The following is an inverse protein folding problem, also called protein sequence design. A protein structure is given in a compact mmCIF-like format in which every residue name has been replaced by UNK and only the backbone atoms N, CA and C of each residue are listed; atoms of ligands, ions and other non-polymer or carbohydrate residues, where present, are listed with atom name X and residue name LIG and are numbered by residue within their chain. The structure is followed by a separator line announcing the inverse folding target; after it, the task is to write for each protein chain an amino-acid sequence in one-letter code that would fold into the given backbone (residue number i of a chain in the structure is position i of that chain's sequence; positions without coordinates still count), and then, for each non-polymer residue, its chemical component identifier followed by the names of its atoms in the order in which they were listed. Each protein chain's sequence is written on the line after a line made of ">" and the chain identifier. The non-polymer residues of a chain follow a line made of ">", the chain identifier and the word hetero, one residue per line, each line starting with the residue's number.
data_IF_632557749302
#
_entry.id   IF_632557749302
#
_cell.length_a   1.000
_cell.length_b   1.000
_cell.length_c   1.000
_cell.angle_alpha   90.00
_cell.angle_beta   90.00
_cell.angle_gamma   90.00
#
_symmetry.space_group_name_H-M   'P 1'
#
loop_
_entity.id
_entity.type
_entity.pdbx_description
1 polymer ?
#
# COMPACT_ATOMS: atom_id res chain seq x y z
N UNK A 1 1.44 11.86 -5.19
CA UNK A 1 1.96 12.60 -4.02
C UNK A 1 0.93 12.86 -3.43
N UNK A 2 -0.14 13.59 -3.36
CA UNK A 2 -1.54 14.10 -2.57
C UNK A 2 -1.76 12.76 -1.82
N UNK A 3 -2.12 11.64 -2.26
CA UNK A 3 -2.33 10.47 -1.41
C UNK A 3 -1.81 10.06 -0.32
N UNK A 4 -0.37 9.79 -0.55
CA UNK A 4 0.36 10.05 0.74
C UNK A 4 0.39 10.97 1.50
N UNK A 5 0.76 11.94 1.37
CA UNK A 5 0.59 13.49 2.36
C UNK A 5 -0.58 13.35 3.26
N UNK A 6 -1.66 12.65 2.33
CA UNK A 6 -2.76 12.69 3.51
C UNK A 6 -2.69 11.62 4.57
N UNK A 7 -2.10 10.56 3.86
CA UNK A 7 -2.17 8.88 4.64
C UNK A 7 -1.31 9.61 5.60
N UNK A 8 0.30 10.09 5.36
CA UNK A 8 1.46 10.33 6.46
C UNK A 8 0.29 11.80 7.76
N UNK A 9 -0.59 12.58 7.08
CA UNK A 9 -0.64 13.67 7.92
C UNK A 9 -2.14 13.19 8.76
N UNK A 10 -2.82 11.65 8.52
CA UNK A 10 -4.05 11.24 9.47
C UNK A 10 -3.52 10.10 10.39
N UNK A 11 -2.31 9.40 9.62
CA UNK A 11 -1.38 8.21 10.65
C UNK A 11 -0.06 8.95 10.25
N UNK A 12 0.50 9.35 11.48
CA UNK A 12 1.91 9.90 11.34
C UNK A 12 2.59 8.82 11.95
N UNK A 13 2.24 7.57 12.87
CA UNK A 13 2.62 6.48 13.06
C UNK A 13 2.53 5.78 12.00
N UNK A 14 2.24 5.64 10.71
CA UNK A 14 2.29 4.54 9.93
C UNK A 14 4.06 4.86 9.08
N UNK A 15 4.71 6.43 9.50
CA UNK A 15 5.39 6.84 8.44
C UNK A 15 6.37 5.85 8.91
N UNK A 16 6.61 5.41 9.60
CA UNK A 16 8.24 4.34 9.91
C UNK A 16 8.18 3.06 9.19
N UNK A 17 6.83 2.75 8.85
CA UNK A 17 6.57 1.14 8.08
C UNK A 17 7.05 1.49 6.65
N UNK A 18 7.30 2.85 6.49
CA UNK A 18 7.65 2.90 4.93
C UNK A 18 9.55 3.62 4.99
N UNK A 19 10.09 3.41 6.45
CA UNK A 19 11.51 3.68 6.50
C UNK A 19 11.91 2.90 5.05
N UNK A 20 12.04 2.09 4.85
CA UNK A 20 12.85 1.11 3.61
C UNK A 20 12.60 1.72 2.15
N UNK A 21 11.56 2.52 2.02
CA UNK A 21 11.47 3.36 1.32
C UNK A 21 11.52 5.11 1.06
N UNK A 22 12.18 5.12 1.52
CA UNK A 22 12.33 6.75 1.79
C UNK A 22 11.20 7.56 1.82
N UNK A 23 10.17 7.49 2.90
CA UNK A 23 8.88 7.91 3.35
C UNK A 23 9.36 9.42 3.99
N UNK A 24 10.87 9.90 4.12
CA UNK A 24 11.25 11.25 4.89
C UNK A 24 10.92 12.16 3.66
N UNK A 25 11.02 11.72 2.48
CA UNK A 25 10.52 12.46 1.03
C UNK A 25 10.16 11.22 -0.05
N UNK A 26 8.71 11.55 0.36
CA UNK A 26 8.11 11.29 -0.96
C UNK A 26 8.38 11.31 -2.48
N UNK A 27 8.65 12.34 -2.68
CA UNK A 27 9.52 12.70 -3.83
C UNK A 27 10.10 12.04 -4.51
N UNK A 28 10.80 10.78 -3.56
CA UNK A 28 12.23 10.09 -4.04
C UNK A 28 12.16 9.33 -5.04
N UNK A 29 12.86 9.02 -6.29
CA UNK A 29 12.75 7.72 -6.97
C UNK A 29 12.24 6.24 -6.07
N UNK A 30 12.92 6.27 -5.17
CA UNK A 30 12.36 4.65 -4.34
C UNK A 30 10.93 4.62 -3.80
N UNK A 31 10.20 5.75 -3.33
CA UNK A 31 8.89 6.09 -2.69
C UNK A 31 8.03 5.89 -4.19
N UNK A 32 8.17 6.77 -5.19
CA UNK A 32 7.31 6.91 -5.82
C UNK A 32 7.70 5.50 -6.91
N UNK A 33 8.49 4.33 -6.89
CA UNK A 33 8.61 3.41 -6.99
C UNK A 33 7.45 2.37 -6.25
N UNK A 34 7.54 2.47 -5.53
CA UNK A 34 6.39 1.91 -4.11
C UNK A 34 5.14 2.07 -4.21
N UNK A 35 4.73 3.69 -4.08
CA UNK A 35 3.20 4.28 -4.47
C UNK A 35 2.94 3.69 -5.97
N UNK A 36 3.86 3.70 -6.87
CA UNK A 36 2.98 2.38 -8.22
C UNK A 36 3.10 1.67 -7.86
N UNK A 37 3.47 0.56 -7.25
CA UNK A 37 3.15 -0.97 -6.99
C UNK A 37 1.80 -0.78 -5.82
N UNK A 38 1.66 0.11 -5.23
CA UNK A 38 0.69 0.00 -4.26
C UNK A 38 -0.82 0.36 -5.34
N UNK A 39 -0.74 1.43 -5.82
CA UNK A 39 -1.91 1.95 -6.82
C UNK A 39 -1.96 1.01 -8.01
N UNK A 40 -0.98 -0.11 -8.56
CA UNK A 40 -1.35 -0.73 -9.20
C UNK A 40 -1.97 -2.16 -9.05
N UNK A 41 -1.38 -2.71 -7.43
CA UNK A 41 -2.16 -3.64 -6.71
C UNK A 41 -3.77 -3.16 -6.51
N UNK A 42 -4.13 -1.88 -5.95
CA UNK A 42 -5.79 -1.57 -5.87
C UNK A 42 -6.03 -1.71 -7.46
N UNK A 43 -5.47 -0.97 -8.36
CA UNK A 43 -5.82 -1.14 -9.72
C UNK A 43 -6.27 -2.65 -9.95
N UNK A 44 -5.30 -3.87 -9.76
CA UNK A 44 -5.62 -4.81 -10.20
C UNK A 44 -7.36 -5.51 -9.56
N UNK A 45 -7.03 -5.23 -7.66
CA UNK A 45 -8.14 -5.51 -7.37
C UNK A 45 -9.52 -4.81 -8.03
N UNK A 46 -9.37 -3.74 -8.54
CA UNK A 46 -10.68 -2.97 -8.78
C UNK A 46 -11.25 -3.75 -10.27
N UNK A 47 -10.07 -3.92 -10.81
CA UNK A 47 -10.24 -5.10 -12.33
C UNK A 47 -10.61 -5.69 -12.34
N UNK A 48 -10.83 -7.02 -11.05
CA UNK A 48 -10.80 -8.20 -10.49
C UNK A 48 -12.16 -8.30 -9.83
N UNK A 49 -13.14 -6.75 -9.78
CA UNK A 49 -14.26 -6.85 -8.79
C UNK A 49 -15.52 -7.60 -9.13
N UNK A 50 -15.35 -8.45 -10.34
CA UNK A 50 -16.32 -9.18 -11.15
C UNK A 50 -15.88 -10.65 -11.09
N UNK A 51 -14.33 -11.25 -10.73
CA UNK A 51 -14.12 -12.28 -10.97
C UNK A 51 -13.59 -12.58 -9.29
N UNK A 52 -14.52 -13.07 -8.90
CA UNK A 52 -14.71 -13.36 -7.20
C UNK A 52 -13.58 -14.21 -6.44
N UNK A 53 -13.62 -15.88 -7.68
CA UNK A 53 -12.37 -16.22 -7.35
C UNK A 53 -10.60 -15.65 -7.68
N UNK A 54 -10.81 -15.01 -8.66
CA UNK A 54 -9.53 -14.64 -9.17
C UNK A 54 -8.96 -12.87 -7.76
N UNK A 55 -10.18 -12.28 -7.69
CA UNK A 55 -10.45 -11.79 -6.17
C UNK A 55 -9.76 -11.77 -5.13
N UNK A 56 -9.96 -13.28 -4.95
CA UNK A 56 -9.76 -13.88 -3.10
C UNK A 56 -7.92 -14.25 -3.54
N UNK A 57 -8.22 -14.44 -4.21
CA UNK A 57 -6.63 -15.28 -4.98
C UNK A 57 -5.52 -13.93 -4.81
N UNK A 58 -5.87 -12.97 -5.24
CA UNK A 58 -5.16 -11.66 -5.50
C UNK A 58 -5.08 -10.71 -3.86
N UNK A 59 -6.28 -11.09 -3.27
CA UNK A 59 -5.97 -10.75 -1.82
C UNK A 59 -5.19 -11.13 -0.96
N UNK A 60 -5.21 -12.71 -1.17
CA UNK A 60 -4.35 -13.47 -0.18
C UNK A 60 -3.04 -13.32 -0.73
N UNK A 61 -2.55 -13.18 -1.46
CA UNK A 61 -1.27 -12.51 -1.95
C UNK A 61 -1.03 -11.83 -1.44
N UNK A 62 -2.06 -10.32 -1.75
CA UNK A 62 -1.72 -8.81 -0.82
C UNK A 62 -1.57 -9.36 0.30
N UNK A 63 -2.47 -10.17 1.29
CA UNK A 63 -2.29 -10.28 2.63
C UNK A 63 -0.73 -10.82 3.00
N UNK A 64 -0.37 -12.06 2.73
CA UNK A 64 1.23 -12.11 2.68
C UNK A 64 1.98 -11.58 2.74
N UNK A 65 1.81 -10.21 1.92
CA UNK A 65 2.70 -9.36 1.56
C UNK A 65 2.66 -8.54 2.67
N UNK A 66 1.78 -8.03 3.14
CA UNK A 66 1.31 -7.50 4.89
C UNK A 66 1.52 -8.09 6.32
N UNK A 67 1.15 -9.18 6.00
CA UNK A 67 1.89 -10.07 7.49
C UNK A 67 2.58 -9.92 8.13
N UNK A 68 3.58 -9.59 7.62
CA UNK A 68 5.24 -9.73 8.38
C UNK A 68 5.65 -8.36 8.43
N UNK A 69 4.61 -7.20 8.18
CA UNK A 69 4.47 -5.48 8.39
C UNK A 69 4.21 -4.75 9.61
N UNK A 70 3.52 -5.64 10.68
CA UNK A 70 2.98 -5.18 11.83
C UNK A 70 1.53 -4.14 11.38
N UNK A 71 0.54 -4.38 10.19
CA UNK A 71 -0.18 -3.44 9.53
C UNK A 71 -1.75 -4.16 10.26
N UNK A 72 -1.94 -3.27 11.24
CA UNK A 72 -3.29 -3.97 11.92
C UNK A 72 -4.49 -3.54 11.55
N UNK A 73 -5.74 -3.47 11.88
CA UNK A 73 -6.87 -2.82 11.23
C UNK A 73 -6.99 -1.26 11.37
N UNK A 74 -6.58 -1.06 12.51
CA UNK A 74 -6.72 0.83 12.13
C UNK A 74 -5.68 1.32 10.98
N UNK A 75 -5.06 0.69 10.28
CA UNK A 75 -4.19 0.97 9.13
C UNK A 75 -4.47 1.00 7.78
N UNK A 76 -5.71 0.43 7.73
CA UNK A 76 -6.96 0.35 6.35
C UNK A 76 -7.61 1.36 6.65
#
# INVERSE_FOLDING_TARGET
>A
HFMWAHVFQHSPAARDMFKRVRFDNIHTPAFRAHATRVLGGLDMCIALLDDQSVLDTQLTHLATQHVSRGVDAEHY
#
